data_IF_125754628588
#
_entry.id   IF_125754628588
#
_cell.length_a   1.000
_cell.length_b   1.000
_cell.length_c   1.000
_cell.angle_alpha   90.00
_cell.angle_beta   90.00
_cell.angle_gamma   90.00
#
_symmetry.space_group_name_H-M   'P 1'
#
loop_
_entity.id
_entity.type
_entity.pdbx_description
1 polymer ?
#
# COMPACT_ATOMS: atom_id res chain seq x y z
N UNK A 1 -7.52 10.68 30.18
CA UNK A 1 -8.40 9.81 30.37
C UNK A 1 -8.84 9.09 28.76
N UNK A 2 -8.56 10.02 28.07
CA UNK A 2 -9.12 9.79 26.34
C UNK A 2 -8.49 8.78 25.41
N UNK A 3 -6.75 9.16 25.84
CA UNK A 3 -5.78 8.32 25.49
C UNK A 3 -6.09 6.61 26.23
N UNK A 4 -6.05 6.86 27.44
CA UNK A 4 -6.62 5.62 27.38
C UNK A 4 -7.60 4.69 27.52
N UNK A 5 -9.40 5.47 27.12
CA UNK A 5 -10.16 5.15 26.62
C UNK A 5 -9.62 4.56 24.94
N UNK A 6 -8.98 5.36 24.37
CA UNK A 6 -8.19 4.87 22.55
C UNK A 6 -7.42 3.47 22.52
N UNK A 7 -6.70 3.14 23.78
CA UNK A 7 -5.56 2.50 24.05
C UNK A 7 -6.60 0.89 23.91
N UNK A 8 -7.30 1.17 24.96
CA UNK A 8 -8.17 -0.28 25.46
C UNK A 8 -8.77 -0.61 24.46
N UNK A 9 -9.55 0.20 23.63
CA UNK A 9 -10.68 -0.03 22.44
C UNK A 9 -9.35 -0.55 20.95
N UNK A 10 -8.56 0.02 20.66
CA UNK A 10 -7.41 -0.58 19.90
C UNK A 10 -7.12 -2.34 20.56
N UNK A 11 -6.87 -2.09 21.54
CA UNK A 11 -6.34 -3.36 22.23
C UNK A 11 -7.86 -4.26 21.92
N UNK A 12 -8.81 -4.02 22.26
CA UNK A 12 -10.09 -4.54 21.99
C UNK A 12 -10.22 -5.24 20.86
N UNK A 13 -10.05 -4.12 19.80
CA UNK A 13 -10.00 -4.64 18.03
C UNK A 13 -8.83 -5.46 17.82
N UNK A 14 -8.00 -5.42 18.35
CA UNK A 14 -6.48 -6.66 17.98
C UNK A 14 -6.43 -7.59 18.38
N UNK A 15 -6.69 -7.92 19.81
CA UNK A 15 -6.44 -8.63 20.94
C UNK A 15 -6.44 -9.70 20.35
N UNK A 16 -7.85 -10.26 19.66
CA UNK A 16 -8.18 -11.17 19.38
C UNK A 16 -7.19 -11.93 18.37
N UNK A 17 -6.98 -11.21 17.11
CA UNK A 17 -6.56 -11.29 15.85
C UNK A 17 -4.54 -11.59 16.74
N UNK A 18 -3.90 -11.12 17.70
CA UNK A 18 -2.72 -10.75 17.78
C UNK A 18 -2.57 -12.39 19.17
N UNK A 19 -3.80 -13.01 19.76
CA UNK A 19 -3.50 -14.17 19.73
C UNK A 19 -3.87 -15.43 19.06
N UNK A 20 -4.69 -15.30 18.11
CA UNK A 20 -4.67 -15.79 17.29
C UNK A 20 -3.67 -16.42 16.69
N UNK A 21 -2.58 -14.76 16.00
CA UNK A 21 -1.60 -14.95 15.57
C UNK A 21 -0.61 -15.37 16.04
N UNK A 22 -0.33 -15.29 17.54
CA UNK A 22 0.69 -16.62 18.38
C UNK A 22 0.51 -17.36 18.36
N UNK A 23 -0.42 -17.98 18.60
CA UNK A 23 -0.79 -19.35 18.89
C UNK A 23 -0.67 -20.06 17.39
N UNK A 24 -0.60 -19.52 16.28
CA UNK A 24 -0.69 -20.08 15.08
C UNK A 24 0.94 -20.23 15.06
N UNK A 25 1.69 -19.49 14.77
CA UNK A 25 3.13 -19.04 14.57
C UNK A 25 4.11 -19.62 15.90
N UNK A 26 3.06 -20.09 17.08
CA UNK A 26 3.99 -20.18 18.22
C UNK A 26 5.15 -18.98 18.80
N UNK A 27 4.93 -17.78 18.55
CA UNK A 27 6.08 -16.85 19.20
C UNK A 27 4.78 -16.32 20.79
N UNK A 28 5.29 -16.00 21.31
CA UNK A 28 4.57 -15.15 22.65
C UNK A 28 3.88 -14.15 22.56
N UNK A 29 2.81 -13.72 22.86
CA UNK A 29 1.63 -12.52 22.66
C UNK A 29 2.54 -11.26 22.73
N UNK A 30 3.43 -11.22 23.40
CA UNK A 30 3.93 -10.09 23.28
C UNK A 30 5.03 -9.33 22.40
N UNK A 31 5.52 -11.26 22.13
CA UNK A 31 6.86 -11.04 20.65
C UNK A 31 5.96 -10.80 19.63
N UNK A 32 4.89 -10.97 19.52
CA UNK A 32 4.46 -11.83 18.12
C UNK A 32 4.12 -10.27 17.20
N UNK A 33 3.59 -9.34 18.00
CA UNK A 33 3.52 -8.12 17.73
C UNK A 33 4.50 -7.27 16.85
N UNK A 34 5.27 -7.23 17.69
CA UNK A 34 6.69 -6.54 17.34
C UNK A 34 7.53 -7.63 15.98
N UNK A 35 7.53 -8.67 16.22
CA UNK A 35 8.39 -9.61 14.83
C UNK A 35 8.03 -8.89 13.69
N UNK A 36 9.40 -8.95 13.53
CA UNK A 36 8.88 -8.72 11.69
C UNK A 36 8.41 -10.32 10.89
N UNK A 37 7.06 -9.57 9.73
CA UNK A 37 6.28 -10.64 9.00
C UNK A 37 7.28 -11.95 9.11
N UNK A 38 8.39 -11.47 8.16
CA UNK A 38 9.31 -12.64 7.91
C UNK A 38 9.59 -13.64 8.70
N UNK A 39 9.69 -12.78 10.16
CA UNK A 39 10.52 -13.64 11.32
C UNK A 39 8.91 -14.69 11.55
N UNK A 40 7.70 -13.87 11.58
CA UNK A 40 6.15 -14.72 11.95
C UNK A 40 6.31 -15.94 11.39
N UNK A 41 6.57 -15.73 9.71
CA UNK A 41 6.33 -16.71 8.91
C UNK A 41 7.44 -17.97 8.99
N UNK A 42 9.29 -17.75 9.38
CA UNK A 42 9.94 -18.56 9.97
C UNK A 42 9.52 -19.50 11.52
N UNK A 43 9.24 -18.80 11.87
CA UNK A 43 9.21 -19.45 13.52
C UNK A 43 7.48 -21.10 13.30
N UNK A 44 6.63 -19.75 12.27
CA UNK A 44 5.63 -20.81 11.43
C UNK A 44 6.40 -22.42 10.94
N UNK A 45 7.43 -21.92 9.78
CA UNK A 45 8.05 -23.14 9.22
C UNK A 45 8.70 -23.79 10.73
N UNK A 46 9.60 -23.44 11.55
CA UNK A 46 10.10 -24.03 12.36
C UNK A 46 9.48 -25.08 13.11
N UNK A 47 8.06 -24.69 13.52
CA UNK A 47 7.32 -25.64 14.38
C UNK A 47 6.55 -26.60 13.45
N UNK A 48 6.30 -26.26 11.99
CA UNK A 48 6.11 -27.45 11.05
C UNK A 48 6.79 -28.27 10.62
N UNK A 49 7.91 -27.76 10.19
CA UNK A 49 9.36 -28.87 9.98
C UNK A 49 9.58 -30.01 10.87
N UNK A 50 9.80 -29.53 12.03
CA UNK A 50 9.89 -30.43 13.16
C UNK A 50 8.96 -31.42 13.60
N UNK A 51 7.44 -31.45 12.80
CA UNK A 51 6.06 -32.07 13.17
C UNK A 51 6.51 -32.66 11.61
N UNK A 52 7.62 -32.88 10.89
CA UNK A 52 7.87 -33.71 9.58
C UNK A 52 8.81 -34.33 9.29
N UNK A 53 9.69 -34.47 10.67
CA UNK A 53 10.97 -34.69 10.82
C UNK A 53 12.17 -33.89 10.22
N UNK A 54 11.97 -32.86 9.40
CA UNK A 54 12.99 -32.06 8.52
C UNK A 54 13.74 -30.82 9.51
N UNK A 55 14.98 -31.00 9.38
CA UNK A 55 15.90 -30.53 9.85
C UNK A 55 15.75 -29.13 9.91
N UNK A 56 15.99 -28.27 11.06
CA UNK A 56 15.68 -26.69 10.13
C UNK A 56 17.14 -26.40 9.75
N UNK A 57 17.43 -25.52 8.57
CA UNK A 57 18.53 -25.09 7.92
C UNK A 57 19.41 -23.83 8.49
N UNK A 58 20.17 -23.72 8.88
CA UNK A 58 20.87 -22.65 9.36
C UNK A 58 20.54 -21.43 8.34
N UNK A 59 20.80 -20.17 9.24
CA UNK A 59 20.87 -18.90 8.58
C UNK A 59 21.62 -18.46 7.96
N UNK A 60 22.18 -17.80 7.08
CA UNK A 60 23.19 -17.91 5.81
C UNK A 60 23.22 -16.40 5.63
N UNK A 61 24.22 -15.21 6.10
CA UNK A 61 24.38 -13.67 5.39
C UNK A 61 24.52 -14.42 4.07
N UNK A 62 23.91 -14.05 3.34
CA UNK A 62 24.10 -13.82 1.08
C UNK A 62 24.29 -12.50 1.14
N UNK A 63 25.22 -11.87 0.28
CA UNK A 63 25.22 -10.64 -0.67
C UNK A 63 23.39 -10.11 -0.90
N UNK A 64 23.01 -9.11 -1.28
CA UNK A 64 21.89 -8.96 -1.63
C UNK A 64 22.21 -9.20 -3.32
N UNK A 65 21.24 -9.27 -4.00
CA UNK A 65 20.93 -10.09 -5.50
C UNK A 65 19.71 -9.56 -5.74
N UNK A 66 19.81 -8.03 -6.70
CA UNK A 66 18.53 -7.80 -7.18
C UNK A 66 17.74 -9.08 -8.20
N UNK A 67 16.70 -9.21 -7.97
CA UNK A 67 15.92 -10.11 -9.30
C UNK A 67 14.33 -9.21 -9.61
N UNK A 68 14.02 -9.82 -10.97
CA UNK A 68 12.73 -9.41 -11.50
C UNK A 68 11.49 -9.54 -9.91
N UNK A 69 10.79 -8.10 -10.43
CA UNK A 69 9.82 -8.56 -9.07
C UNK A 69 8.33 -8.85 -10.00
N UNK A 70 7.40 -8.35 -9.36
CA UNK A 70 6.16 -8.92 -9.99
C UNK A 70 5.61 -8.21 -11.36
N UNK A 71 4.96 -8.36 -11.79
CA UNK A 71 4.58 -7.76 -13.59
C UNK A 71 3.29 -6.28 -12.34
N UNK A 72 3.97 -5.21 -12.88
CA UNK A 72 2.65 -4.04 -13.00
C UNK A 72 2.75 -3.37 -14.29
N UNK A 73 1.58 -3.60 -15.10
CA UNK A 73 2.01 -2.70 -16.13
C UNK A 73 1.93 -0.91 -15.80
N UNK A 74 2.17 -0.25 -16.87
CA UNK A 74 2.00 0.50 -17.28
C UNK A 74 0.10 0.88 -17.23
N UNK A 75 -0.18 2.13 -15.99
CA UNK A 75 -1.49 2.34 -16.42
C UNK A 75 -1.90 3.38 -17.57
N UNK A 76 -3.13 3.42 -17.80
CA UNK A 76 -3.81 4.20 -18.76
C UNK A 76 -4.16 5.36 -18.12
N UNK A 77 -3.48 6.56 -18.42
CA UNK A 77 -3.63 7.77 -17.57
C UNK A 77 -4.72 8.62 -18.03
N UNK A 78 -5.62 9.49 -16.83
CA UNK A 78 -6.80 9.49 -16.96
C UNK A 78 -8.39 9.01 -16.18
N UNK A 79 -9.37 8.69 -16.42
CA UNK A 79 -10.48 8.78 -16.11
C UNK A 79 -11.01 7.35 -16.84
N UNK A 80 -11.67 6.08 -15.97
CA UNK A 80 -11.73 5.47 -16.30
C UNK A 80 -13.40 5.00 -15.30
N UNK A 81 -14.50 4.59 -16.19
CA UNK A 81 -15.62 4.18 -15.91
C UNK A 81 -16.00 3.08 -15.46
N UNK A 82 -16.73 2.05 -14.69
CA UNK A 82 -17.16 1.08 -14.42
C UNK A 82 -16.18 0.38 -14.49
N UNK A 83 -15.19 -0.35 -13.66
CA UNK A 83 -14.07 -0.79 -13.69
C UNK A 83 -13.90 -1.47 -12.43
N UNK A 84 -13.84 -3.09 -12.76
CA UNK A 84 -13.84 -4.32 -11.54
C UNK A 84 -12.52 -4.24 -11.91
N UNK A 85 -12.18 -4.18 -10.33
CA UNK A 85 -11.03 -5.19 -10.14
C UNK A 85 -10.80 -6.58 -9.73
N UNK A 86 -10.69 -7.73 -10.58
CA UNK A 86 -9.89 -9.03 -10.25
C UNK A 86 -9.02 -9.22 -9.63
N UNK A 87 -9.26 -9.48 -8.72
CA UNK A 87 -7.91 -10.72 -7.60
C UNK A 87 -7.51 -11.77 -7.52
N UNK A 88 -6.62 -12.29 -7.52
CA UNK A 88 -6.37 -13.64 -7.51
C UNK A 88 -6.17 -13.84 -5.67
N UNK A 89 -6.89 -14.92 -5.74
CA UNK A 89 -7.22 -15.54 -4.35
C UNK A 89 -5.92 -16.44 -4.04
N UNK A 90 -4.94 -15.84 -3.20
CA UNK A 90 -3.51 -16.13 -3.06
C UNK A 90 -2.80 -16.58 -3.78
N UNK A 91 -2.87 -15.78 -5.00
CA UNK A 91 -1.52 -16.50 -6.00
C UNK A 91 -0.56 -16.56 -6.21
N UNK A 92 0.46 -16.11 -5.63
CA UNK A 92 1.67 -16.85 -5.04
C UNK A 92 2.11 -18.14 -4.45
N UNK A 93 0.70 -18.20 -3.30
CA UNK A 93 0.62 -19.32 -2.16
C UNK A 93 0.57 -20.53 -3.31
N UNK A 94 -0.44 -20.49 -4.22
CA UNK A 94 -0.98 -21.17 -5.34
C UNK A 94 -0.06 -21.94 -6.22
N UNK A 95 0.70 -20.85 -6.34
CA UNK A 95 1.87 -21.09 -7.76
C UNK A 95 2.76 -21.83 -7.32
N UNK A 96 2.93 -22.03 -5.68
CA UNK A 96 4.20 -22.65 -5.13
C UNK A 96 3.96 -23.66 -4.65
N UNK A 97 2.72 -24.05 -4.51
CA UNK A 97 2.20 -25.51 -4.29
C UNK A 97 1.91 -26.08 -6.11
N UNK A 98 1.42 -25.17 -6.97
CA UNK A 98 0.88 -25.93 -8.21
C UNK A 98 2.01 -26.38 -8.85
N UNK A 99 3.39 -25.64 -9.12
CA UNK A 99 4.81 -26.02 -9.52
C UNK A 99 5.95 -26.63 -8.54
N UNK A 100 5.20 -26.74 -7.29
CA UNK A 100 6.14 -27.22 -6.37
C UNK A 100 7.56 -26.38 -6.35
N UNK A 101 7.65 -25.00 -6.20
CA UNK A 101 8.17 -24.20 -5.93
C UNK A 101 8.83 -23.92 -4.37
N UNK A 102 9.90 -24.73 -4.56
CA UNK A 102 10.92 -24.56 -2.88
C UNK A 102 12.07 -25.02 -2.96
N UNK A 103 12.77 -24.88 -2.09
CA UNK A 103 14.43 -24.56 -2.27
C UNK A 103 14.71 -26.35 -2.14
N UNK A 104 14.38 -27.28 -1.53
CA UNK A 104 14.13 -28.85 -1.14
C UNK A 104 14.24 -29.51 -3.05
N UNK A 105 13.12 -28.94 -3.71
CA UNK A 105 12.43 -29.35 -5.07
C UNK A 105 13.30 -28.87 -5.87
N UNK A 106 14.32 -27.34 -5.81
CA UNK A 106 15.13 -26.85 -6.83
C UNK A 106 16.00 -28.18 -7.54
N UNK A 107 16.21 -27.54 -8.48
CA UNK A 107 17.12 -28.74 -9.41
C UNK A 107 17.50 -27.56 -10.50
N UNK A 108 19.39 -27.36 -10.44
CA UNK A 108 20.40 -26.87 -11.05
C UNK A 108 19.46 -27.20 -12.46
N UNK A 109 19.70 -26.26 -13.73
CA UNK A 109 19.24 -26.04 -14.99
C UNK A 109 20.67 -27.02 -15.46
N UNK A 110 21.97 -27.53 -14.84
CA UNK A 110 22.95 -28.36 -15.73
C UNK A 110 22.86 -29.31 -14.63
N UNK A 111 22.15 -29.63 -14.14
CA UNK A 111 21.66 -31.33 -13.39
C UNK A 111 20.91 -31.94 -14.62
N UNK A 112 20.77 -33.34 -14.66
CA UNK A 112 20.07 -34.12 -15.15
C UNK A 112 18.61 -33.99 -14.95
N UNK A 113 17.49 -34.18 -15.74
CA UNK A 113 16.17 -34.19 -15.44
C UNK A 113 15.68 -35.05 -14.35
N UNK A 114 15.45 -35.41 -12.92
CA UNK A 114 14.85 -36.51 -12.40
C UNK A 114 13.41 -37.26 -13.11
N UNK A 115 13.88 -38.47 -12.63
CA UNK A 115 13.07 -39.70 -12.96
C UNK A 115 11.00 -39.29 -12.70
N UNK A 116 10.96 -38.03 -11.71
CA UNK A 116 10.00 -37.60 -10.98
C UNK A 116 9.55 -36.50 -12.46
N UNK A 117 10.56 -36.04 -13.12
CA UNK A 117 10.07 -35.23 -14.01
C UNK A 117 10.41 -33.58 -13.05
N UNK A 118 10.39 -32.54 -13.92
CA UNK A 118 10.18 -30.81 -13.36
C UNK A 118 9.04 -29.67 -14.19
N UNK A 119 9.18 -29.08 -13.13
CA UNK A 119 8.39 -27.93 -13.71
C UNK A 119 9.48 -27.46 -14.18
N UNK A 120 9.48 -26.62 -15.24
CA UNK A 120 10.49 -25.25 -15.61
C UNK A 120 10.03 -24.06 -15.43
N UNK A 121 10.33 -23.20 -15.10
CA UNK A 121 9.56 -22.00 -14.63
C UNK A 121 9.86 -20.81 -15.89
N UNK A 122 8.86 -19.89 -16.37
CA UNK A 122 8.70 -19.37 -17.74
C UNK A 122 10.49 -18.12 -17.52
N UNK A 123 10.63 -17.85 -18.65
CA UNK A 123 11.35 -16.77 -18.36
C UNK A 123 13.09 -16.88 -17.82
N UNK A 124 13.17 -17.53 -16.80
CA UNK A 124 14.25 -17.73 -15.63
C UNK A 124 14.48 -19.18 -15.87
N UNK A 125 13.68 -20.48 -16.36
CA UNK A 125 14.12 -21.37 -16.91
C UNK A 125 15.02 -22.79 -15.25
N UNK A 126 14.59 -21.68 -14.33
CA UNK A 126 14.75 -23.06 -13.06
C UNK A 126 13.82 -23.86 -13.28
N UNK A 127 14.44 -25.37 -12.25
CA UNK A 127 13.43 -26.48 -12.31
C UNK A 127 13.34 -26.60 -11.29
N UNK A 128 11.89 -27.24 -11.04
CA UNK A 128 11.76 -27.89 -9.49
C UNK A 128 11.10 -29.29 -9.45
N UNK A 129 11.35 -30.23 -9.23
CA UNK A 129 10.82 -31.75 -9.31
C UNK A 129 9.81 -31.39 -8.77
N UNK A 130 8.61 -32.54 -9.21
CA UNK A 130 7.58 -32.71 -9.51
C UNK A 130 6.95 -33.19 -8.28
N UNK A 131 7.91 -34.47 -7.88
CA UNK A 131 7.69 -35.21 -6.30
C UNK A 131 9.00 -35.09 -5.45
N UNK A 132 9.33 -35.31 -5.11
CA UNK A 132 8.15 -35.47 -3.77
C UNK A 132 7.81 -33.84 -3.79
N UNK A 133 6.76 -33.62 -2.85
CA UNK A 133 6.00 -32.16 -2.18
C UNK A 133 7.09 -31.89 -1.62
N UNK A 134 7.72 -30.35 -1.73
CA UNK A 134 8.38 -30.24 -1.00
C UNK A 134 7.84 -29.25 -0.15
N UNK A 135 8.67 -28.58 1.07
CA UNK A 135 8.58 -27.91 2.21
C UNK A 135 7.60 -26.94 2.69
N UNK A 136 7.71 -25.74 1.47
CA UNK A 136 6.26 -24.91 1.31
C UNK A 136 5.51 -25.50 0.49
N UNK A 137 5.18 -26.35 -0.45
CA UNK A 137 4.06 -27.05 -0.50
C UNK A 137 3.15 -27.61 0.27
N UNK A 138 3.91 -28.68 0.78
CA UNK A 138 3.30 -28.82 2.15
C UNK A 138 2.49 -27.88 3.32
N UNK A 139 3.56 -27.51 3.61
CA UNK A 139 3.18 -25.72 4.46
C UNK A 139 2.02 -25.22 3.62
N UNK A 140 1.67 -24.59 3.09
CA UNK A 140 0.82 -23.64 2.05
C UNK A 140 -0.12 -24.94 1.84
N UNK A 141 -0.02 -25.91 1.65
CA UNK A 141 -1.40 -26.41 1.42
C UNK A 141 -1.98 -26.55 2.74
N UNK A 142 -1.54 -27.35 3.92
CA UNK A 142 -1.99 -27.06 5.06
C UNK A 142 -2.41 -25.88 5.83
N UNK A 143 -1.66 -24.86 5.45
CA UNK A 143 -2.58 -23.53 5.77
C UNK A 143 -4.13 -23.03 5.36
N UNK A 144 -3.75 -23.54 3.85
CA UNK A 144 -5.01 -23.03 2.63
C UNK A 144 -6.28 -24.05 3.44
N UNK A 145 -6.11 -25.52 3.51
CA UNK A 145 -6.84 -26.74 4.05
C UNK A 145 -7.71 -25.85 5.93
N UNK A 146 -6.68 -25.77 6.98
CA UNK A 146 -6.98 -24.64 7.77
C UNK A 146 -8.13 -23.85 7.86
N UNK A 147 -7.60 -23.04 6.98
CA UNK A 147 -8.38 -21.87 6.55
C UNK A 147 -9.60 -22.15 6.31
N UNK A 148 -10.16 -23.06 5.51
CA UNK A 148 -11.32 -23.18 4.69
C UNK A 148 -12.06 -23.98 5.56
N UNK A 149 -12.09 -25.02 6.63
CA UNK A 149 -11.82 -25.84 7.98
C UNK A 149 -12.86 -24.38 8.49
N UNK A 150 -11.94 -23.71 9.30
CA UNK A 150 -12.48 -22.13 9.56
C UNK A 150 -13.24 -20.96 9.05
N UNK A 151 -13.67 -21.26 8.08
CA UNK A 151 -14.71 -20.39 6.81
C UNK A 151 -15.77 -21.63 6.75
N UNK A 152 -15.50 -22.59 6.89
CA UNK A 152 -16.31 -23.93 7.16
C UNK A 152 -17.37 -23.57 8.52
N UNK A 153 -16.70 -23.32 9.69
CA UNK A 153 -17.18 -23.54 11.00
C UNK A 153 -18.31 -21.93 11.03
N UNK A 154 -17.35 -20.52 10.30
CA UNK A 154 -17.81 -19.76 10.51
C UNK A 154 -19.39 -19.58 9.60
N UNK A 155 -19.91 -20.20 8.57
CA UNK A 155 -20.53 -20.27 8.08
C UNK A 155 -21.77 -20.79 9.22
N UNK A 156 -21.35 -21.46 9.76
CA UNK A 156 -23.04 -22.45 10.94
C UNK A 156 -23.22 -21.54 12.27
N UNK A 157 -22.40 -20.19 12.68
CA UNK A 157 -22.62 -19.31 13.79
C UNK A 157 -22.53 -17.85 13.43
N UNK A 158 -23.44 -17.94 14.30
CA UNK A 158 -23.93 -16.24 14.21
C UNK A 158 -22.90 -15.47 14.05
N UNK A 159 -23.10 -14.36 13.03
CA UNK A 159 -22.07 -13.25 13.06
C UNK A 159 -21.79 -12.44 14.08
N UNK A 160 -22.41 -11.89 14.42
CA UNK A 160 -22.53 -11.06 16.33
C UNK A 160 -22.01 -11.98 17.55
N UNK A 161 -21.61 -12.96 17.24
CA UNK A 161 -21.54 -14.00 18.31
C UNK A 161 -20.01 -13.96 19.03
N UNK A 162 -19.64 -13.93 19.74
CA UNK A 162 -18.15 -14.19 19.91
C UNK A 162 -17.45 -15.08 19.24
N UNK A 163 -18.28 -16.30 19.46
CA UNK A 163 -17.54 -17.43 18.66
C UNK A 163 -16.95 -17.05 17.23
N UNK A 164 -17.94 -16.37 16.08
CA UNK A 164 -17.40 -15.56 14.91
C UNK A 164 -16.32 -14.97 14.95
N UNK A 165 -16.26 -13.88 15.99
CA UNK A 165 -15.28 -13.10 16.22
C UNK A 165 -14.09 -13.55 15.98
N UNK A 166 -14.13 -14.99 16.97
CA UNK A 166 -12.93 -15.57 17.79
C UNK A 166 -12.29 -16.05 15.72
N UNK A 167 -13.50 -17.13 15.14
CA UNK A 167 -12.89 -17.80 13.95
C UNK A 167 -12.93 -16.94 13.12
N UNK A 168 -13.05 -15.43 12.62
CA UNK A 168 -13.13 -14.26 11.63
C UNK A 168 -11.26 -14.06 12.22
N UNK A 169 -11.19 -13.81 13.30
CA UNK A 169 -9.34 -13.42 13.72
C UNK A 169 -8.69 -14.59 13.40
N UNK A 170 -9.19 -16.02 13.45
CA UNK A 170 -7.84 -16.78 13.01
C UNK A 170 -8.16 -17.25 11.52
N UNK A 171 -8.86 -16.93 11.08
CA UNK A 171 -8.78 -17.38 9.46
C UNK A 171 -7.94 -16.36 9.37
N UNK A 172 -8.18 -14.67 9.51
CA UNK A 172 -7.19 -13.54 9.36
C UNK A 172 -5.78 -14.17 9.51
N UNK A 173 -5.33 -14.53 10.73
CA UNK A 173 -4.00 -14.61 11.45
C UNK A 173 -3.39 -15.86 9.78
N UNK A 174 -4.63 -16.91 9.64
CA UNK A 174 -3.86 -17.69 8.29
C UNK A 174 -3.69 -17.08 7.32
N UNK A 175 -4.72 -16.22 6.94
CA UNK A 175 -4.43 -15.44 5.64
C UNK A 175 -2.89 -14.89 5.44
N UNK A 176 -2.73 -14.01 6.77
CA UNK A 176 -1.45 -13.42 6.61
C UNK A 176 -0.38 -13.90 6.87
N UNK A 177 -0.06 -15.08 7.42
CA UNK A 177 0.80 -16.01 7.38
C UNK A 177 1.01 -16.69 6.14
N UNK A 178 0.35 -17.45 5.41
CA UNK A 178 -0.01 -18.10 3.85
C UNK A 178 0.34 -17.14 3.15
N UNK A 179 0.14 -15.89 3.04
CA UNK A 179 0.50 -14.43 1.84
C UNK A 179 1.74 -14.44 2.34
N UNK A 180 2.19 -13.95 3.35
CA UNK A 180 3.29 -13.71 3.84
C UNK A 180 4.52 -14.76 3.37
N UNK A 181 3.98 -15.99 2.82
CA UNK A 181 5.02 -16.96 2.57
C UNK A 181 6.16 -16.81 1.64
N UNK A 182 5.15 -16.41 0.45
CA UNK A 182 6.10 -16.07 -0.40
C UNK A 182 6.87 -14.70 -0.47
N UNK A 183 6.59 -13.67 0.18
CA UNK A 183 7.25 -12.31 0.66
C UNK A 183 8.70 -12.82 1.47
N UNK A 184 8.29 -14.16 2.30
CA UNK A 184 9.31 -14.87 2.81
C UNK A 184 10.31 -15.51 2.19
N UNK A 185 10.04 -16.30 1.51
CA UNK A 185 10.89 -17.07 0.36
C UNK A 185 11.46 -16.10 -0.45
N UNK A 186 11.44 -14.97 -0.90
CA UNK A 186 11.94 -13.51 -1.33
C UNK A 186 13.22 -12.75 -0.12
N UNK A 187 13.17 -13.39 1.26
CA UNK A 187 13.77 -12.15 1.80
C UNK A 187 15.41 -13.19 2.08
N UNK A 188 15.71 -12.30 1.69
CA UNK A 188 17.59 -12.90 2.23
C UNK A 188 18.32 -13.50 3.24
N UNK A 189 17.36 -13.20 3.98
CA UNK A 189 17.51 -13.25 5.92
C UNK A 189 17.04 -14.26 6.15
N UNK A 190 15.82 -15.15 5.03
CA UNK A 190 15.27 -16.35 5.66
C UNK A 190 16.01 -17.27 5.61
N UNK A 191 15.99 -18.88 6.49
CA UNK A 191 16.87 -19.98 6.23
C UNK A 191 16.22 -20.40 4.97
N UNK A 192 14.78 -20.78 4.72
CA UNK A 192 14.58 -21.54 3.03
C UNK A 192 14.80 -20.64 2.22
N UNK A 193 15.91 -19.84 2.76
CA UNK A 193 15.79 -18.83 1.10
C UNK A 193 16.87 -19.36 0.17
N UNK A 194 15.91 -19.27 -1.32
CA UNK A 194 17.60 -19.64 -2.47
C UNK A 194 16.79 -18.64 -3.55
N UNK A 195 17.88 -17.56 -4.13
CA UNK A 195 17.37 -17.09 -5.33
C UNK A 195 16.26 -17.16 -6.49
N UNK A 196 16.59 -18.73 -7.07
CA UNK A 196 15.47 -19.30 -7.88
C UNK A 196 14.31 -19.66 -7.49
N UNK A 197 14.12 -19.53 -6.20
CA UNK A 197 12.36 -19.70 -6.09
C UNK A 197 12.02 -18.61 -6.17
N UNK A 198 12.42 -17.80 -5.29
CA UNK A 198 11.88 -16.09 -5.53
C UNK A 198 11.67 -15.82 -7.05
N UNK A 199 12.81 -16.16 -7.80
CA UNK A 199 12.56 -15.72 -9.32
C UNK A 199 11.86 -16.21 -10.10
N UNK A 200 11.81 -17.94 -9.37
CA UNK A 200 10.52 -18.81 -10.18
C UNK A 200 9.06 -18.39 -9.90
N UNK A 201 8.63 -18.23 -8.56
CA UNK A 201 7.77 -17.25 -8.12
C UNK A 201 7.34 -16.31 -8.58
N UNK A 202 7.91 -15.83 -8.85
CA UNK A 202 7.73 -13.85 -9.76
C UNK A 202 7.47 -14.39 -11.39
N UNK A 203 8.45 -15.05 -11.84
CA UNK A 203 8.31 -15.57 -13.17
C UNK A 203 6.81 -16.40 -13.45
N UNK A 204 6.41 -17.15 -12.74
CA UNK A 204 4.89 -17.77 -12.80
C UNK A 204 4.02 -16.83 -12.76
N UNK A 205 4.24 -15.72 -11.88
CA UNK A 205 3.07 -14.80 -11.83
C UNK A 205 3.36 -13.73 -12.65
N UNK A 206 4.28 -13.35 -13.38
CA UNK A 206 3.98 -12.42 -14.48
C UNK A 206 3.24 -13.24 -15.29
N UNK A 207 3.28 -14.60 -16.00
CA UNK A 207 3.14 -15.93 -16.80
C UNK A 207 1.48 -15.64 -16.47
N UNK A 208 1.11 -15.67 -15.37
CA UNK A 208 0.01 -15.88 -14.91
C UNK A 208 -1.35 -14.67 -15.33
N UNK A 209 -0.95 -13.65 -14.75
CA UNK A 209 -1.33 -12.23 -15.05
C UNK A 209 -0.79 -12.05 -16.65
N UNK A 210 -0.07 -12.33 -17.49
CA UNK A 210 0.14 -11.87 -19.18
C UNK A 210 -0.93 -12.87 -19.72
N UNK A 211 -1.12 -13.82 -19.40
CA UNK A 211 -2.25 -15.02 -19.74
C UNK A 211 -4.05 -14.28 -19.84
N UNK A 212 -3.70 -14.26 -18.45
CA UNK A 212 -5.04 -13.35 -17.92
C UNK A 212 -5.19 -12.85 -18.53
N UNK A 213 -4.87 -11.36 -18.68
CA UNK A 213 -5.02 -10.37 -19.42
C UNK A 213 -5.27 -10.70 -21.06
N UNK A 214 -4.46 -11.62 -21.74
CA UNK A 214 -4.97 -12.51 -22.92
C UNK A 214 -6.16 -12.58 -23.14
N UNK A 215 -6.74 -13.79 -22.15
CA UNK A 215 -7.61 -14.29 -22.13
C UNK A 215 -9.07 -13.23 -22.06
N UNK A 216 -8.72 -12.21 -21.06
CA UNK A 216 -9.25 -10.92 -21.12
C UNK A 216 -9.66 -10.60 -22.14
N UNK A 217 -8.80 -10.12 -22.59
CA UNK A 217 -8.67 -9.84 -24.43
C UNK A 217 -9.59 -10.67 -25.60
N UNK A 218 -9.33 -11.70 -25.27
CA UNK A 218 -10.04 -12.46 -26.27
C UNK A 218 -11.43 -12.58 -25.89
N UNK A 219 -12.03 -12.80 -24.34
CA UNK A 219 -13.48 -12.30 -24.11
C UNK A 219 -14.07 -11.28 -24.99
N UNK A 220 -13.39 -10.54 -24.93
CA UNK A 220 -13.63 -8.52 -25.68
C UNK A 220 -13.43 -7.50 -23.97
N UNK A 221 -13.17 -8.41 -22.95
CA UNK A 221 -12.41 -7.31 -21.96
C UNK A 221 -11.63 -6.09 -21.99
N UNK A 222 -11.61 -5.05 -22.12
CA UNK A 222 -10.74 -3.84 -21.90
C UNK A 222 -10.13 -3.93 -20.49
N UNK A 223 -8.80 -4.11 -20.83
CA UNK A 223 -7.83 -4.31 -19.53
C UNK A 223 -7.38 -2.56 -19.64
N UNK A 224 -7.23 -2.08 -18.23
CA UNK A 224 -7.41 -0.73 -17.91
C UNK A 224 -5.73 -0.39 -17.22
N UNK A 225 -5.82 -1.73 -15.87
CA UNK A 225 -4.51 -1.50 -15.84
C UNK A 225 -4.00 -2.72 -14.89
N UNK A 226 -3.04 -3.24 -14.63
CA UNK A 226 -2.99 -4.61 -13.51
C UNK A 226 -1.74 -4.40 -12.47
N UNK A 227 -1.58 -4.97 -11.35
CA UNK A 227 -1.05 -4.91 -10.56
C UNK A 227 -0.38 -5.92 -9.65
N UNK A 228 0.31 -6.71 -10.05
CA UNK A 228 1.04 -7.97 -9.29
C UNK A 228 0.39 -9.07 -8.90
N UNK A 229 -1.12 -9.56 -8.28
CA UNK A 229 -1.83 -10.00 -8.68
C UNK A 229 -3.27 -9.81 -8.78
N UNK A 230 -3.43 -8.45 -9.36
CA UNK A 230 -5.07 -8.12 -9.65
C UNK A 230 -4.89 -7.42 -11.04
N UNK A 231 -5.68 -7.62 -11.47
CA UNK A 231 -6.52 -7.05 -13.10
C UNK A 231 -7.59 -6.07 -13.03
N UNK A 232 -7.38 -5.01 -13.45
CA UNK A 232 -8.34 -3.27 -13.80
C UNK A 232 -9.18 -3.76 -15.48
N UNK A 233 -10.46 -4.28 -15.36
CA UNK A 233 -10.78 -4.21 -16.82
C UNK A 233 -12.55 -3.59 -16.40
N UNK A 234 -12.87 -3.53 -17.34
CA UNK A 234 -14.21 -2.73 -17.79
C UNK A 234 -15.40 -3.90 -16.99
N UNK A 235 -16.41 -3.51 -16.14
CA UNK A 235 -17.13 -4.21 -15.38
C UNK A 235 -18.43 -4.70 -16.26
N UNK A 236 -18.07 -5.54 -16.95
CA UNK A 236 -19.28 -6.53 -17.88
C UNK A 236 -19.75 -7.94 -16.96
N UNK A 237 -20.14 -8.25 -15.93
CA UNK A 237 -20.36 -9.01 -14.96
C UNK A 237 -20.37 -10.60 -15.70
N UNK A 238 -21.22 -10.63 -16.84
CA UNK A 238 -21.28 -12.08 -17.68
C UNK A 238 -19.94 -12.45 -17.81
N UNK A 239 -19.38 -11.75 -18.84
CA UNK A 239 -18.10 -11.80 -19.11
C UNK A 239 -17.02 -12.19 -18.23
N UNK A 240 -17.34 -11.54 -16.74
CA UNK A 240 -16.62 -11.22 -15.89
C UNK A 240 -16.20 -12.72 -15.24
N UNK A 241 -17.45 -13.45 -15.20
CA UNK A 241 -17.85 -15.02 -14.61
C UNK A 241 -17.07 -16.15 -15.91
N UNK A 242 -18.00 -15.80 -16.94
CA UNK A 242 -16.71 -16.34 -18.00
C UNK A 242 -15.34 -16.36 -17.62
N UNK A 243 -15.15 -15.50 -17.71
CA UNK A 243 -12.89 -15.12 -17.43
C UNK A 243 -12.86 -15.71 -16.40
N UNK A 244 -13.84 -15.74 -15.61
CA UNK A 244 -12.89 -16.50 -14.12
C UNK A 244 -13.18 -18.16 -14.30
N UNK A 245 -14.34 -18.20 -14.65
CA UNK A 245 -14.07 -19.69 -14.73
C UNK A 245 -13.36 -20.45 -15.63
N UNK A 246 -13.04 -19.65 -17.03
CA UNK A 246 -11.83 -19.91 -18.04
C UNK A 246 -10.06 -19.91 -17.03
N UNK A 247 -10.19 -19.13 -16.36
CA UNK A 247 -8.84 -18.63 -15.29
C UNK A 247 -8.56 -19.88 -14.89
N UNK A 248 -9.75 -20.54 -14.04
CA UNK A 248 -9.42 -21.33 -12.90
C UNK A 248 -9.69 -23.20 -13.50
N UNK A 249 -10.41 -22.91 -14.66
CA UNK A 249 -9.96 -24.26 -15.35
C UNK A 249 -9.20 -24.27 -15.90
N UNK A 250 -8.63 -23.34 -16.62
CA UNK A 250 -6.94 -23.30 -17.51
C UNK A 250 -5.99 -22.81 -16.55
N UNK A 251 -5.70 -22.18 -15.58
CA UNK A 251 -4.49 -21.87 -14.62
C UNK A 251 -4.74 -22.75 -13.66
N UNK A 252 -5.79 -23.30 -12.90
CA UNK A 252 -5.97 -23.47 -11.53
C UNK A 252 -6.01 -22.61 -9.90
N UNK A 253 -6.57 -21.68 -10.83
CA UNK A 253 -6.35 -20.03 -9.67
C UNK A 253 -7.81 -19.61 -9.66
N UNK A 254 -8.52 -19.49 -8.84
CA UNK A 254 -9.65 -18.54 -8.17
C UNK A 254 -9.69 -17.00 -8.14
N UNK A 255 -10.21 -16.53 -9.06
CA UNK A 255 -10.55 -15.13 -9.52
C UNK A 255 -11.47 -14.84 -8.95
N UNK A 256 -11.85 -12.98 -7.91
CA UNK A 256 -12.82 -13.40 -7.74
C UNK A 256 -12.93 -10.83 -8.21
N UNK A 257 -14.51 -10.59 -8.22
CA UNK A 257 -14.13 -9.26 -8.03
C UNK A 257 -14.10 -8.42 -6.75
N UNK A 258 -12.73 -7.78 -6.51
CA UNK A 258 -12.60 -7.70 -4.94
C UNK A 258 -13.30 -6.14 -4.81
N UNK A 259 -13.34 -5.68 -6.22
CA UNK A 259 -13.58 -4.06 -5.86
C UNK A 259 -14.08 -3.88 -7.27
N UNK A 260 -15.74 -2.81 -7.38
CA UNK A 260 -16.24 -2.52 -8.42
C UNK A 260 -15.99 -0.85 -8.06
N UNK A 261 -15.73 -0.37 -9.28
CA UNK A 261 -15.51 1.48 -9.20
C UNK A 261 -16.00 1.74 -9.89
N UNK A 262 -17.41 2.86 -9.77
CA UNK A 262 -17.94 3.89 -10.70
C UNK A 262 -17.13 4.60 -11.48
N UNK A 263 -16.22 4.76 -10.89
CA UNK A 263 -15.09 5.80 -11.74
C UNK A 263 -13.56 5.41 -11.36
N UNK A 264 -12.47 5.32 -11.78
CA UNK A 264 -11.06 5.26 -11.48
C UNK A 264 -10.28 6.18 -12.48
N UNK A 265 -9.76 7.06 -11.52
CA UNK A 265 -8.76 7.75 -11.89
C UNK A 265 -6.74 7.34 -11.63
N UNK A 266 -6.60 7.13 -12.96
CA UNK A 266 -4.85 6.60 -13.39
C UNK A 266 -4.17 7.87 -12.82
N UNK A 267 -3.05 7.96 -12.51
CA UNK A 267 -1.60 8.81 -12.72
C UNK A 267 -0.89 8.07 -13.60
N UNK A 268 0.06 8.52 -14.39
CA UNK A 268 1.28 8.38 -14.93
C UNK A 268 2.00 6.83 -13.94
N UNK A 269 2.01 7.29 -12.82
CA UNK A 269 2.70 6.09 -11.97
C UNK A 269 1.95 5.22 -11.61
N UNK A 270 3.22 3.58 -11.40
CA UNK A 270 2.44 2.47 -10.92
C UNK A 270 2.04 2.79 -9.20
N UNK A 271 1.05 2.22 -9.19
CA UNK A 271 0.67 1.82 -7.89
C UNK A 271 -0.08 3.48 -6.78
N UNK A 272 0.05 4.25 -8.31
CA UNK A 272 -1.09 5.58 -7.60
C UNK A 272 -1.99 5.63 -8.75
N UNK A 273 -3.61 5.54 -7.77
CA UNK A 273 -4.77 5.87 -8.49
C UNK A 273 -5.56 5.88 -6.99
N UNK A 274 -7.23 6.64 -7.99
CA UNK A 274 -8.04 6.97 -6.64
C UNK A 274 -9.36 6.24 -7.59
N UNK A 275 -10.15 5.64 -6.77
CA UNK A 275 -11.77 5.39 -7.25
C UNK A 275 -12.75 5.56 -6.28
N UNK A 276 -13.80 5.71 -7.02
CA UNK A 276 -15.13 5.72 -6.38
C UNK A 276 -15.73 4.78 -6.19
N UNK A 277 -16.01 4.26 -5.42
CA UNK A 277 -16.93 3.16 -4.59
C UNK A 277 -18.40 3.36 -5.22
N UNK A 278 -19.13 2.21 -5.14
CA UNK A 278 -20.87 2.58 -5.31
C UNK A 278 -21.01 3.21 -4.14
N UNK A 279 -20.81 2.91 -2.98
CA UNK A 279 -21.30 3.92 -1.71
C UNK A 279 -21.07 5.40 -1.52
N UNK A 280 -20.39 5.56 -2.40
CA UNK A 280 -19.60 7.48 -2.53
C UNK A 280 -18.23 7.78 -1.67
N UNK A 281 -17.69 6.70 -1.36
CA UNK A 281 -16.47 6.68 -0.80
C UNK A 281 -15.12 6.78 -2.03
N UNK A 282 -14.26 7.19 -1.24
CA UNK A 282 -12.67 7.52 -2.19
C UNK A 282 -12.21 6.32 -1.73
N UNK A 283 -11.52 5.12 -2.35
CA UNK A 283 -10.36 4.84 -2.42
C UNK A 283 -9.24 5.14 -3.08
N UNK A 284 -8.20 5.16 -2.17
CA UNK A 284 -7.21 6.27 -2.85
C UNK A 284 -5.68 5.33 -2.41
N UNK A 285 -5.17 5.23 -3.37
CA UNK A 285 -3.84 3.98 -2.86
C UNK A 285 -2.75 4.98 -3.85
N UNK A 286 -1.26 5.13 -2.93
CA UNK A 286 -0.38 5.56 -3.16
C UNK A 286 0.02 7.10 -3.37
N UNK A 287 -1.14 8.01 -3.46
CA UNK A 287 -1.10 9.51 -3.47
C UNK A 287 -0.54 9.89 -2.46
N UNK A 288 -0.34 11.25 -2.17
CA UNK A 288 0.18 11.77 -1.15
C UNK A 288 -0.73 12.16 -0.16
N UNK A 289 -1.75 11.88 -0.17
CA UNK A 289 -2.90 11.56 0.97
C UNK A 289 -2.46 10.97 1.81
N UNK A 290 -1.20 10.30 1.61
CA UNK A 290 -0.89 8.85 2.62
C UNK A 290 0.47 9.44 3.18
N UNK A 291 1.61 10.41 2.23
CA UNK A 291 2.70 10.85 3.31
C UNK A 291 2.85 11.30 3.96
N UNK A 292 3.84 10.85 5.03
CA UNK A 292 4.56 11.82 6.04
C UNK A 292 4.91 12.47 6.47
N UNK A 293 5.41 12.69 5.48
CA UNK A 293 6.47 14.24 4.88
C UNK A 293 5.31 15.57 3.97
N UNK A 294 3.89 15.51 4.26
CA UNK A 294 3.38 16.30 4.11
C UNK A 294 2.27 17.01 4.87
N UNK A 295 2.07 18.26 4.88
CA UNK A 295 1.17 18.70 5.55
C UNK A 295 -0.44 18.60 5.33
N UNK A 296 -1.19 18.81 6.85
CA UNK A 296 -2.57 18.20 6.33
C UNK A 296 -3.21 19.05 5.75
N UNK A 297 -3.01 20.26 4.84
CA UNK A 297 -3.74 20.88 3.81
C UNK A 297 -3.22 20.41 2.37
N UNK A 298 -1.79 19.77 2.31
CA UNK A 298 -2.00 19.02 1.18
C UNK A 298 -2.86 17.70 0.55
N UNK A 299 -2.91 17.19 1.62
CA UNK A 299 -3.72 16.02 1.87
C UNK A 299 -5.44 16.58 1.77
N UNK A 300 -6.28 17.36 2.29
CA UNK A 300 -7.41 17.99 2.29
C UNK A 300 -7.28 18.62 0.96
N UNK A 301 -6.22 19.36 0.22
CA UNK A 301 -6.62 19.73 -1.16
C UNK A 301 -7.09 18.41 -2.41
N UNK A 302 -5.78 17.72 -2.36
CA UNK A 302 -5.64 16.61 -2.95
C UNK A 302 -7.15 15.62 -3.23
N UNK A 303 -7.37 15.38 -1.54
CA UNK A 303 -9.00 14.69 -1.43
C UNK A 303 -9.48 15.37 -1.71
N UNK A 304 -9.71 16.17 -2.20
CA UNK A 304 -11.24 17.21 -2.57
C UNK A 304 -11.09 17.45 -4.11
N UNK A 305 -9.94 18.19 -4.59
CA UNK A 305 -9.82 17.94 -6.01
C UNK A 305 -9.94 16.38 -6.65
N UNK A 306 -9.69 15.12 -5.78
CA UNK A 306 -10.07 13.70 -6.22
C UNK A 306 -11.88 13.61 -6.23
N UNK A 307 -12.54 14.03 -5.23
CA UNK A 307 -13.57 14.42 -4.93
C UNK A 307 -14.43 14.77 -6.55
N UNK A 308 -13.95 15.69 -6.59
CA UNK A 308 -14.72 16.88 -8.01
C UNK A 308 -14.58 16.24 -8.75
N UNK A 309 -13.14 15.71 -9.39
CA UNK A 309 -12.70 14.68 -10.40
C UNK A 309 -13.71 13.41 -10.70
N UNK A 310 -13.86 12.66 -9.55
CA UNK A 310 -14.45 11.21 -9.08
C UNK A 310 -15.74 11.24 -9.22
N UNK A 311 -16.66 12.34 -8.56
CA UNK A 311 -17.87 12.65 -8.69
C UNK A 311 -18.28 13.10 -9.14
N UNK A 312 -17.75 14.49 -9.97
CA UNK A 312 -18.75 16.04 -10.42
C UNK A 312 -18.24 15.84 -12.02
N UNK A 313 -16.65 15.00 -12.07
CA UNK A 313 -15.74 15.59 -13.41
C UNK A 313 -15.97 16.75 -14.08
N UNK A 314 -15.49 17.35 -13.21
CA UNK A 314 -14.93 18.68 -13.55
C UNK A 314 -13.78 19.12 -13.18
N UNK A 315 -12.78 19.07 -14.29
CA UNK A 315 -11.71 19.74 -13.74
C UNK A 315 -11.13 21.41 -13.51
N UNK A 316 -12.45 22.05 -14.13
CA UNK A 316 -12.21 23.41 -14.27
C UNK A 316 -13.19 23.70 -12.79
N UNK A 317 -13.89 22.85 -11.90
CA UNK A 317 -14.62 23.60 -10.76
C UNK A 317 -13.27 22.81 -9.45
N UNK A 318 -12.71 21.81 -10.17
CA UNK A 318 -11.35 21.53 -9.19
C UNK A 318 -10.21 22.70 -9.48
N UNK A 319 -10.18 23.00 -10.62
CA UNK A 319 -9.22 24.75 -10.60
C UNK A 319 -9.57 25.39 -9.49
N UNK A 320 -11.27 26.13 -9.86
CA UNK A 320 -11.50 27.23 -8.95
C UNK A 320 -11.40 26.80 -7.57
N UNK A 321 -11.56 25.89 -7.23
CA UNK A 321 -11.42 25.03 -5.64
C UNK A 321 -10.01 25.40 -5.44
N UNK A 322 -9.42 24.87 -5.99
CA UNK A 322 -7.77 25.26 -5.46
C UNK A 322 -7.55 26.39 -5.88
N UNK A 323 -7.80 27.77 -6.33
CA UNK A 323 -7.45 28.75 -6.92
C UNK A 323 -8.29 29.80 -5.16
N UNK A 324 -9.03 29.00 -5.21
CA UNK A 324 -10.02 29.21 -3.50
C UNK A 324 -9.06 29.27 -2.66
N UNK A 325 -9.02 27.87 -2.31
CA UNK A 325 -8.26 27.69 -1.55
C UNK A 325 -6.90 28.15 -1.23
N UNK A 326 -6.07 28.51 -2.46
CA UNK A 326 -4.60 29.35 -2.33
C UNK A 326 -5.13 30.93 -2.09
N UNK A 327 -5.93 31.29 -2.02
CA UNK A 327 -6.82 32.85 -1.73
C UNK A 327 -6.90 32.58 -0.32
N UNK A 328 -7.76 31.26 0.04
CA UNK A 328 -7.97 31.37 1.76
C UNK A 328 -6.76 31.16 2.46
N UNK A 329 -5.74 30.29 2.10
CA UNK A 329 -4.63 30.46 2.40
C UNK A 329 -3.25 31.31 2.85
N UNK A 330 -3.82 32.65 1.62
CA UNK A 330 -2.65 34.01 1.56
C UNK A 330 -3.80 34.43 2.75
N UNK A 331 -5.47 34.74 3.15
CA UNK A 331 -6.06 35.04 4.01
C UNK A 331 -5.82 34.47 5.36
N UNK A 332 -5.05 33.80 5.71
CA UNK A 332 -4.51 33.18 7.12
C UNK A 332 -5.43 32.37 7.87
N UNK A 333 -6.94 32.35 6.46
CA UNK A 333 -8.49 31.38 6.87
C UNK A 333 -8.44 29.93 6.87
N UNK A 334 -7.01 29.76 6.71
CA UNK A 334 -6.79 27.85 7.27
C UNK A 334 -6.32 27.76 8.27
N UNK A 335 -6.55 27.08 8.70
CA UNK A 335 -6.33 26.50 10.65
C UNK A 335 -5.13 25.99 10.66
N UNK A 336 -3.96 26.91 11.45
CA UNK A 336 -2.85 26.77 11.73
C UNK A 336 -2.46 25.23 11.91
N UNK A 337 -2.85 24.14 12.32
CA UNK A 337 -3.11 23.07 12.56
C UNK A 337 -2.77 22.12 11.37
N UNK A 338 -3.15 22.77 10.05
CA UNK A 338 -3.61 22.23 9.01
C UNK A 338 -1.92 22.02 8.28
N UNK A 339 -1.08 23.49 8.76
CA UNK A 339 0.38 23.51 8.05
C UNK A 339 1.38 22.90 8.49
N UNK A 340 0.90 22.10 10.01
CA UNK A 340 2.29 21.45 10.93
C UNK A 340 2.14 20.08 9.75
N UNK A 341 4.19 20.20 9.90
CA UNK A 341 4.29 18.83 9.05
C UNK A 341 5.20 17.78 10.44
N UNK A 342 4.88 16.83 10.13
CA UNK A 342 4.50 15.89 11.09
C UNK A 342 5.63 14.39 11.18
N UNK A 343 7.07 14.82 11.28
CA UNK A 343 7.98 13.37 10.96
C UNK A 343 8.64 12.75 11.91
N UNK A 344 8.56 11.68 12.18
CA UNK A 344 8.92 10.69 13.21
C UNK A 344 10.64 10.87 13.47
N UNK A 345 11.00 10.54 14.52
CA UNK A 345 12.72 10.46 14.80
C UNK A 345 12.86 9.02 14.94
N UNK A 346 13.97 8.27 13.94
CA UNK A 346 14.01 7.19 13.36
C UNK A 346 15.71 6.70 13.92
N UNK A 347 16.18 7.78 14.75
CA UNK A 347 17.45 7.23 15.23
C UNK A 347 17.59 8.86 16.37
N UNK A 348 18.39 8.77 17.35
CA UNK A 348 18.86 9.63 18.16
C UNK A 348 19.20 11.08 17.78
N UNK A 349 18.97 12.39 17.75
CA UNK A 349 19.14 13.26 17.29
C UNK A 349 20.51 14.06 16.66
N UNK A 350 21.85 13.01 17.37
CA UNK A 350 23.19 13.09 17.18
C UNK A 350 23.46 12.27 16.07
N UNK A 351 22.67 11.00 15.71
CA UNK A 351 23.28 10.17 14.97
C UNK A 351 22.86 10.73 13.42
N UNK A 352 22.09 11.87 13.37
CA UNK A 352 21.99 12.64 12.08
C UNK A 352 22.89 13.26 11.18
N UNK A 353 23.72 12.20 10.25
CA UNK A 353 24.26 12.91 9.61
C UNK A 353 24.00 14.09 8.81
N UNK A 354 22.41 14.13 8.34
CA UNK A 354 22.35 15.32 7.04
C UNK A 354 20.93 15.84 8.14
N UNK A 355 21.50 17.54 8.10
CA UNK A 355 20.42 18.39 8.42
C UNK A 355 19.38 18.10 7.70
N UNK A 356 17.95 17.83 7.99
CA UNK A 356 16.73 18.19 7.94
C UNK A 356 15.66 18.82 8.51
N UNK A 357 14.76 18.93 8.27
CA UNK A 357 14.06 19.86 8.81
C UNK A 357 13.10 19.83 10.26
N UNK A 358 12.84 18.11 10.07
CA UNK A 358 12.36 18.09 11.62
C UNK A 358 13.65 17.33 12.56
N UNK A 359 14.66 17.03 12.15
CA UNK A 359 16.07 17.70 13.03
C UNK A 359 16.21 18.69 13.70
N UNK A 360 16.14 19.47 13.09
CA UNK A 360 16.53 20.90 13.28
C UNK A 360 15.33 21.22 14.55
N UNK A 361 14.09 21.16 13.92
CA UNK A 361 12.93 21.80 15.00
C UNK A 361 13.38 20.90 16.22
N UNK A 362 13.52 19.76 15.75
CA UNK A 362 14.04 18.32 17.40
C UNK A 362 15.07 19.03 18.08
N UNK A 363 16.16 19.67 17.69
CA UNK A 363 17.10 20.07 18.28
C UNK A 363 16.87 21.76 19.08
N UNK A 364 15.93 22.26 18.19
CA UNK A 364 15.51 23.23 19.17
C UNK A 364 14.58 22.99 20.48
N UNK A 365 13.98 22.13 20.10
CA UNK A 365 12.79 21.70 21.56
C UNK A 365 14.21 21.02 22.53
N UNK A 366 14.98 20.25 22.03
CA UNK A 366 15.53 19.84 22.92
C UNK A 366 16.77 21.19 23.64
N UNK A 367 16.86 21.72 23.27
CA UNK A 367 17.84 23.15 23.33
C UNK A 367 16.84 23.93 24.69
N UNK A 368 15.37 24.20 24.36
CA UNK A 368 14.08 24.10 25.61
C UNK A 368 13.98 23.34 26.29
N UNK A 369 14.63 22.42 26.83
CA UNK A 369 14.69 21.40 27.26
C UNK A 369 13.68 20.19 27.20
N UNK A 370 13.01 20.21 26.33
CA UNK A 370 12.24 18.72 25.83
C UNK A 370 13.01 17.73 25.61
N UNK A 371 12.49 16.27 26.20
CA UNK A 371 12.95 14.85 25.93
C UNK A 371 12.57 14.05 24.95
N UNK A 372 13.60 14.30 24.20
CA UNK A 372 12.54 13.84 22.64
C UNK A 372 13.88 12.14 22.57
N UNK A 373 12.80 11.35 22.24
CA UNK A 373 13.69 9.82 21.91
C UNK A 373 12.93 9.06 20.87
N UNK A 374 13.50 7.94 19.99
CA UNK A 374 13.61 7.26 18.90
C UNK A 374 12.31 6.98 18.72
N UNK A 375 11.41 7.32 17.89
CA UNK A 375 10.05 7.24 17.82
C UNK A 375 9.35 7.88 18.13
N UNK A 376 9.52 9.26 18.63
CA UNK A 376 8.58 10.91 18.74
C UNK A 376 8.29 11.43 17.35
N UNK A 377 7.02 11.39 17.33
CA UNK A 377 6.77 12.89 16.23
C UNK A 377 6.98 14.39 16.84
N UNK A 378 8.11 14.73 15.56
CA UNK A 378 8.18 15.96 15.85
C UNK A 378 7.27 17.12 14.35
N UNK A 379 6.54 17.89 15.84
CA UNK A 379 6.02 18.62 14.50
C UNK A 379 6.45 19.88 14.11
N UNK A 380 6.31 20.36 13.18
CA UNK A 380 7.06 21.55 12.66
C UNK A 380 6.32 22.35 11.30
N UNK A 381 6.94 23.54 11.24
CA UNK A 381 6.39 24.67 10.45
C UNK A 381 7.70 25.05 9.52
N UNK A 382 7.68 25.36 8.55
CA UNK A 382 8.20 26.18 7.29
C UNK A 382 8.28 27.60 7.82
N UNK A 383 9.28 28.16 8.29
CA UNK A 383 9.16 29.95 8.44
C UNK A 383 9.39 30.45 7.30
N UNK A 384 9.20 31.89 7.10
CA UNK A 384 9.36 33.33 6.42
C UNK A 384 11.10 32.87 6.45
N UNK A 385 11.92 33.28 5.61
CA UNK A 385 13.17 33.54 5.70
C UNK A 385 14.55 33.10 4.39
N UNK A 386 15.21 33.43 4.40
CA UNK A 386 16.71 33.09 3.28
C UNK A 386 16.94 32.01 3.61
N UNK A 387 17.65 31.10 3.11
CA UNK A 387 18.83 29.84 3.34
C UNK A 387 18.22 28.77 2.96
N UNK A 388 18.62 27.34 3.47
CA UNK A 388 18.09 26.39 2.94
C UNK A 388 16.78 25.81 3.74
N UNK A 389 16.07 25.08 2.96
CA UNK A 389 14.81 24.65 3.92
C UNK A 389 15.21 24.18 5.44
N UNK A 390 15.74 23.47 6.17
CA UNK A 390 15.85 23.00 7.30
C UNK A 390 16.41 24.21 7.98
N UNK A 391 16.89 25.52 7.69
CA UNK A 391 17.43 26.91 8.21
C UNK A 391 15.81 27.64 8.70
N UNK A 392 15.50 27.01 7.57
CA UNK A 392 14.00 27.91 7.86
C UNK A 392 12.69 27.01 8.68
N UNK A 393 12.91 26.70 9.48
CA UNK A 393 12.31 25.42 10.81
C UNK A 393 11.75 25.92 11.86
N UNK A 394 10.83 26.43 12.43
CA UNK A 394 10.26 26.11 13.77
C UNK A 394 9.25 24.69 14.09
N UNK A 395 9.75 24.30 15.57
CA UNK A 395 8.61 23.48 16.42
C UNK A 395 7.27 24.20 16.12
N UNK A 396 6.17 23.63 15.70
CA UNK A 396 4.63 24.08 15.96
C UNK A 396 4.36 24.64 16.86
N UNK A 397 5.17 24.44 17.81
CA UNK A 397 4.78 25.18 19.85
C UNK A 397 5.52 26.11 19.72
N UNK A 398 6.05 26.69 19.01
CA UNK A 398 7.07 27.92 19.00
C UNK A 398 6.78 28.70 17.97
N UNK A 399 6.27 28.68 16.79
CA UNK A 399 5.93 29.58 16.29
C UNK A 399 4.24 30.50 15.88
N UNK A 400 4.15 31.06 15.68
CA UNK A 400 2.86 31.83 15.35
C UNK A 400 2.75 31.58 13.87
N UNK A 401 1.66 32.10 13.21
CA UNK A 401 0.69 31.39 11.82
C UNK A 401 1.83 32.85 10.87
N UNK A 402 2.16 34.00 11.56
CA UNK A 402 2.61 35.06 10.90
C UNK A 402 3.94 34.79 10.41
N UNK A 403 4.66 34.10 11.07
CA UNK A 403 5.97 34.15 10.73
C UNK A 403 5.65 32.51 9.46
N UNK A 404 4.93 31.83 9.45
CA UNK A 404 4.59 30.71 8.44
C UNK A 404 4.92 31.33 7.04
N UNK A 405 5.69 30.50 6.12
CA UNK A 405 5.82 31.06 4.56
C UNK A 405 5.07 30.72 4.33
N UNK A 406 3.61 31.06 3.95
CA UNK A 406 2.56 30.79 3.07
C UNK A 406 3.01 30.75 1.70
N UNK A 407 4.03 31.27 0.93
CA UNK A 407 4.14 30.67 -0.21
C UNK A 407 5.04 29.55 -0.59
N UNK A 408 5.76 28.82 0.27
CA UNK A 408 6.48 27.97 0.31
C UNK A 408 5.14 26.16 0.41
N UNK A 409 3.98 26.85 1.39
CA UNK A 409 3.10 25.77 1.40
C UNK A 409 1.90 25.61 -0.30
N UNK A 410 2.07 26.80 -0.88
CA UNK A 410 1.84 27.19 -2.08
C UNK A 410 2.10 26.43 -3.09
N UNK A 411 3.71 26.79 -3.61
CA UNK A 411 4.59 25.99 -4.58
C UNK A 411 4.97 24.85 -4.29
N UNK A 412 4.71 24.56 -2.66
CA UNK A 412 5.87 22.97 -2.40
C UNK A 412 4.40 21.91 -2.22
N UNK A 413 3.36 22.48 -1.62
CA UNK A 413 2.34 21.61 -1.06
C UNK A 413 1.16 21.74 -1.90
N UNK A 414 0.21 22.77 -1.88
CA UNK A 414 -0.31 22.77 -2.38
C UNK A 414 -0.97 22.38 -3.76
N UNK A 415 -0.18 23.33 -4.56
CA UNK A 415 -0.02 23.32 -5.50
C UNK A 415 0.33 21.66 -6.50
N UNK A 416 1.37 21.36 -6.02
CA UNK A 416 1.89 20.01 -6.45
C UNK A 416 1.21 18.85 -6.60
N UNK A 417 0.40 18.88 -4.93
CA UNK A 417 -0.74 18.00 -5.05
C UNK A 417 -2.01 17.78 -5.41
N UNK A 418 -2.86 19.06 -6.31
CA UNK A 418 -3.74 19.01 -7.38
C UNK A 418 -2.78 19.00 -8.67
N UNK A 419 -1.74 19.39 -8.84
CA UNK A 419 -1.13 19.66 -10.26
C UNK A 419 -1.12 17.88 -11.05
N UNK A 420 -0.57 17.41 -10.20
CA UNK A 420 -0.32 15.43 -10.06
C UNK A 420 -1.37 14.81 -10.54
N UNK A 421 -2.55 15.61 -10.00
CA UNK A 421 -3.98 14.82 -10.18
C UNK A 421 -4.53 15.55 -11.92
N UNK A 422 -4.84 17.11 -11.64
CA UNK A 422 -5.05 18.08 -13.00
C UNK A 422 -4.09 18.31 -13.94
N UNK A 423 -3.11 17.84 -14.11
CA UNK A 423 -2.25 17.61 -14.87
C UNK A 423 -2.51 16.63 -16.60
N UNK A 424 -3.12 15.34 -16.08
CA UNK A 424 -3.60 14.68 -16.85
C UNK A 424 -4.88 15.42 -17.56
N UNK A 425 -5.35 16.28 -16.73
CA UNK A 425 -6.66 16.82 -17.66
C UNK A 425 -5.72 18.04 -18.87
N UNK A 426 -4.42 18.28 -18.95
CA UNK A 426 -3.92 19.10 -19.45
C UNK A 426 -4.13 20.86 -18.36
N UNK A 427 -4.19 20.74 -17.15
CA UNK A 427 -4.11 21.47 -16.73
C UNK A 427 -2.71 21.99 -16.00
N UNK A 428 -1.92 22.96 -16.45
CA UNK A 428 -0.80 23.65 -15.51
C UNK A 428 -0.89 24.06 -14.22
N UNK A 429 0.46 24.29 -13.63
CA UNK A 429 0.60 24.83 -11.99
C UNK A 429 0.05 26.28 -12.44
N UNK A 430 0.70 27.00 -13.50
CA UNK A 430 0.11 28.57 -13.70
C UNK A 430 -1.34 28.72 -13.86
N UNK A 431 -1.87 28.03 -14.18
CA UNK A 431 -3.52 27.86 -14.04
C UNK A 431 -3.94 27.65 -12.86
N UNK A 432 -2.95 26.97 -12.26
CA UNK A 432 -3.30 26.82 -10.66
C UNK A 432 -3.05 28.01 -9.81
N UNK A 433 -2.44 28.63 -9.78
CA UNK A 433 -1.56 30.25 -9.35
C UNK A 433 -2.26 31.34 -9.67
N UNK A 434 -3.06 31.30 -11.07
CA UNK A 434 -3.78 32.24 -12.23
C UNK A 434 -4.89 32.91 -10.84
N UNK A 435 -4.80 33.78 -10.23
CA UNK A 435 -5.81 34.67 -9.33
C UNK A 435 -7.09 35.04 -10.58
N UNK A 436 -8.01 34.33 -10.89
CA UNK A 436 -9.62 34.95 -11.53
C UNK A 436 -10.51 35.42 -10.22
N UNK A 437 -10.35 35.68 -9.32
CA UNK A 437 -10.95 36.18 -8.09
C UNK A 437 -12.08 37.23 -9.14
N UNK A 438 -13.73 37.07 -9.47
CA UNK A 438 -13.94 37.85 -9.88
C UNK A 438 -14.32 38.88 -8.16
N UNK A 439 -13.32 39.24 -7.99
CA UNK A 439 -14.14 40.46 -6.48
C UNK A 439 -15.08 41.02 -7.14
N UNK A 440 -16.10 41.46 -6.45
CA UNK A 440 -17.41 42.00 -6.71
C UNK A 440 -15.90 43.67 -6.50
N UNK A 441 -16.17 44.86 -6.76
CA UNK A 441 -15.44 45.84 -6.91
C UNK A 441 -15.05 46.32 -5.69
N UNK A 442 -13.84 46.54 -5.23
CA UNK A 442 -13.64 47.73 -4.60
C UNK A 442 -13.65 48.92 -5.25
N UNK A 443 -15.03 49.45 -4.75
CA UNK A 443 -14.98 50.98 -4.72
C UNK A 443 -13.94 51.84 -4.97
N UNK A 444 -13.05 52.47 -5.78
CA UNK A 444 -11.76 53.16 -5.72
C UNK A 444 -12.59 54.65 -5.09
N UNK A 445 -11.70 55.18 -4.12
CA UNK A 445 -11.92 56.14 -3.66
C UNK A 445 -12.22 57.59 -4.24
N UNK A 446 -11.82 57.13 -5.86
CA UNK A 446 -12.12 58.18 -7.04
C UNK A 446 -13.45 57.91 -7.23
N UNK A 447 -15.04 56.93 -6.79
CA UNK A 447 -15.90 56.91 -7.14
C UNK A 447 -16.82 57.60 -6.33
N UNK A 448 -16.23 58.11 -5.26
CA UNK A 448 -16.79 59.28 -4.29
C UNK A 448 -16.61 60.80 -4.32
N UNK A 449 -16.13 61.36 -5.30
CA UNK A 449 -15.74 62.36 -5.91
C UNK A 449 -16.50 62.90 -6.60
N UNK A 450 -17.11 61.99 -7.70
CA UNK A 450 -18.20 62.29 -8.50
C UNK A 450 -19.57 62.31 -8.07
N UNK A 451 -20.06 63.45 -7.85
CA UNK A 451 -21.68 64.04 -7.61
C UNK A 451 -21.68 65.53 -7.82
#
# INVERSE_FOLDING_TARGET
MENTRCIMGITEAVLDFAMQLSSLVSLPLDHVGTAAVGFRVEWFLIKHTQKIGELVPKRVEQPYRPYAGAIVLRPKPGLHENIAVLDFKAMYPNIMITYNISPDTYVSPKEPIPPCGVYEAPEVKHRFRKEPSGIYRKVLSYLIKVRDEIRSKMKKVAPESVQYRVLDARQKAVKVITNASYGYAGWIGARWYIKPVAEAATAWGRHTILNTIKMAEKEGLKVVYGDTDSIFIKHEPEKIEKLSKEIEQKLGLEVKPDKIYVRIFFTEAKKRYAGLLPNGKLDIVGLEVIRGDWANIARKVQEKVLEIILKEQSPQKAVKFVQQFIYELGQRRVPYRDLIIWKTLTKPIEEYAVRTSHVEAAKMLKEKGWRLTVGDKVGYVIVTGTGRLYERVKPYMLASYDEVDLEYYVKKQVVPAAARILGTFGISEEQLLAHKVEGKGARKLTDFFET
#
